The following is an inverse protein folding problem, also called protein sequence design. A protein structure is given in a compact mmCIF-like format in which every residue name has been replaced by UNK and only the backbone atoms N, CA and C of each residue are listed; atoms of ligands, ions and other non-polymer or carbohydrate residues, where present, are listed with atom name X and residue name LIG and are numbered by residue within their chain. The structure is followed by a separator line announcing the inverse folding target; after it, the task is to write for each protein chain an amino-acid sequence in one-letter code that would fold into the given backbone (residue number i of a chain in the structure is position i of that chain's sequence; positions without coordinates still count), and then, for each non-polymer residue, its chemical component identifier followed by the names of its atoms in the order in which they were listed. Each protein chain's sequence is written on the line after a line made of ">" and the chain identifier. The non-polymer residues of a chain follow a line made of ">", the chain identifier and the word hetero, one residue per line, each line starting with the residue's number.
data_IF_495587123538
#
_entry.id   IF_495587123538
#
_cell.length_a   1.000
_cell.length_b   1.000
_cell.length_c   1.000
_cell.angle_alpha   90.00
_cell.angle_beta   90.00
_cell.angle_gamma   90.00
#
_symmetry.space_group_name_H-M   'P 1'
#
loop_
_entity.id
_entity.type
_entity.pdbx_description
1 polymer ?
#
# COMPACT_ATOMS: atom_id res chain seq x y z
N UNK A 1 -11.29 -22.02 13.96
CA UNK A 1 -11.19 -20.20 14.27
C UNK A 1 -10.21 -20.77 15.80
N UNK A 2 -8.73 -20.29 14.74
CA UNK A 2 -7.32 -19.97 15.80
C UNK A 2 -7.70 -19.12 16.14
N UNK A 3 -7.85 -18.17 16.79
CA UNK A 3 -7.64 -17.02 17.45
C UNK A 3 -5.94 -16.74 16.95
N UNK A 4 -5.26 -15.64 16.34
CA UNK A 4 -3.94 -15.12 16.19
C UNK A 4 -4.27 -13.51 17.64
N UNK A 5 -3.98 -14.46 18.55
CA UNK A 5 -3.61 -13.53 19.68
C UNK A 5 -1.97 -13.12 18.84
N UNK A 6 -1.70 -11.06 18.71
CA UNK A 6 -0.78 -10.77 18.25
C UNK A 6 -0.11 -10.41 19.93
N UNK A 7 1.30 -10.67 20.09
CA UNK A 7 1.47 -10.54 21.41
C UNK A 7 1.75 -9.05 22.00
N UNK A 8 1.43 -8.78 23.19
CA UNK A 8 1.95 -7.57 23.91
C UNK A 8 3.15 -6.71 23.70
N UNK A 9 3.72 -6.87 22.86
CA UNK A 9 4.91 -6.06 22.36
C UNK A 9 5.52 -7.11 20.91
N UNK A 10 5.77 -6.40 19.89
CA UNK A 10 5.90 -6.83 18.33
C UNK A 10 6.67 -7.36 18.43
N UNK A 11 6.25 -8.62 18.40
CA UNK A 11 7.81 -10.13 17.84
C UNK A 11 7.85 -9.40 16.50
N UNK A 12 9.54 -9.08 17.08
CA UNK A 12 10.21 -8.47 16.06
C UNK A 12 10.79 -9.60 15.20
N UNK A 13 10.95 -11.25 15.64
CA UNK A 13 11.50 -12.32 15.08
C UNK A 13 10.10 -12.13 14.04
N UNK A 14 10.45 -12.56 12.40
CA UNK A 14 9.38 -12.44 11.38
C UNK A 14 8.82 -11.05 10.70
N UNK A 15 8.48 -10.14 11.22
CA UNK A 15 7.97 -9.29 10.80
C UNK A 15 8.60 -8.94 9.48
N UNK A 16 7.61 -8.63 8.12
CA UNK A 16 7.94 -8.60 7.15
C UNK A 16 8.38 -6.72 7.15
N UNK A 17 7.23 -5.91 7.46
CA UNK A 17 7.92 -4.99 8.07
C UNK A 17 7.80 -4.47 9.52
N UNK A 18 8.87 -3.71 9.87
CA UNK A 18 9.08 -3.43 11.04
C UNK A 18 9.75 -1.60 10.97
N UNK A 19 8.90 -0.41 11.72
CA UNK A 19 9.02 0.38 12.50
C UNK A 19 9.45 0.59 13.91
N UNK A 20 10.38 1.21 14.33
CA UNK A 20 10.96 1.41 15.61
C UNK A 20 11.39 2.58 16.26
N UNK A 21 10.44 3.16 17.15
CA UNK A 21 10.64 4.36 17.94
C UNK A 21 10.88 5.45 16.35
N UNK A 22 9.95 5.66 15.50
CA UNK A 22 10.19 6.19 14.07
C UNK A 22 9.55 7.90 14.42
N UNK A 23 10.53 8.97 14.42
CA UNK A 23 9.76 10.08 14.65
C UNK A 23 10.63 10.99 13.18
N UNK A 24 9.31 11.62 12.74
CA UNK A 24 9.50 12.65 11.85
C UNK A 24 8.90 13.89 11.82
N UNK A 25 9.70 15.01 11.60
CA UNK A 25 9.31 16.36 12.24
C UNK A 25 9.87 17.06 11.13
N UNK A 26 9.21 18.32 10.80
CA UNK A 26 8.81 19.04 9.57
C UNK A 26 9.45 20.31 10.13
N UNK A 27 10.31 21.16 10.30
CA UNK A 27 10.31 22.08 11.00
C UNK A 27 9.85 22.20 13.03
N UNK A 28 9.06 22.77 13.01
CA UNK A 28 8.80 22.69 14.13
C UNK A 28 7.90 21.71 14.94
N UNK A 29 6.72 21.37 13.89
CA UNK A 29 6.00 20.15 14.19
C UNK A 29 6.71 18.90 14.23
N UNK A 30 6.39 17.84 15.17
CA UNK A 30 6.54 16.40 14.54
C UNK A 30 5.14 16.23 14.32
N UNK A 31 5.24 15.44 12.91
CA UNK A 31 4.20 14.79 12.36
C UNK A 31 3.99 13.36 12.77
N UNK A 32 5.36 12.81 12.81
CA UNK A 32 5.36 11.23 13.60
C UNK A 32 5.83 11.01 15.00
N UNK A 33 5.45 10.99 15.97
CA UNK A 33 6.47 10.54 16.85
C UNK A 33 5.97 8.97 17.16
N UNK A 34 7.82 8.52 17.87
CA UNK A 34 7.56 7.28 18.27
C UNK A 34 7.01 6.14 18.11
N UNK A 35 6.84 6.18 16.46
CA UNK A 35 5.62 4.76 16.05
C UNK A 35 6.73 4.04 15.83
N UNK A 36 5.96 2.93 16.66
CA UNK A 36 6.68 1.46 16.47
C UNK A 36 5.55 0.47 16.25
N UNK A 37 5.90 -0.03 15.14
CA UNK A 37 4.87 -1.62 14.58
C UNK A 37 5.70 -2.36 13.61
N UNK A 38 4.59 -3.63 13.50
CA UNK A 38 5.51 -4.85 13.23
C UNK A 38 4.40 -5.28 12.26
N UNK A 39 4.63 -5.68 10.89
CA UNK A 39 3.68 -6.61 10.23
C UNK A 39 4.05 -7.59 9.68
N UNK A 40 3.13 -8.45 9.84
CA UNK A 40 3.46 -9.78 9.57
C UNK A 40 3.54 -10.24 8.49
N UNK A 41 4.21 -11.21 7.63
CA UNK A 41 4.15 -11.97 6.19
C UNK A 41 2.45 -12.32 6.22
N UNK A 42 2.23 -12.19 5.13
CA UNK A 42 0.88 -12.67 4.60
C UNK A 42 -0.99 -11.88 5.34
N UNK A 43 -0.29 -10.73 6.14
CA UNK A 43 -1.61 -9.99 6.53
C UNK A 43 -1.87 -9.09 5.78
N UNK A 44 -3.42 -8.35 5.89
CA UNK A 44 -3.85 -7.38 5.98
C UNK A 44 -3.49 -6.55 7.09
N UNK A 45 -3.39 -5.23 6.93
CA UNK A 45 -3.10 -4.48 8.60
C UNK A 45 -3.09 -2.99 7.79
N UNK A 46 -4.10 -2.28 8.74
CA UNK A 46 -4.68 -1.18 8.47
C UNK A 46 -3.98 0.55 9.11
N UNK A 47 -3.52 1.25 8.92
CA UNK A 47 -3.12 2.50 9.73
C UNK A 47 -4.26 3.47 9.32
N UNK A 48 -5.05 3.98 10.42
CA UNK A 48 -5.99 4.48 10.51
C UNK A 48 -5.79 5.52 11.30
N UNK A 49 -6.86 7.22 11.37
CA UNK A 49 -6.78 7.76 12.04
C UNK A 49 -7.51 9.47 11.88
N UNK A 50 -7.80 10.15 12.35
CA UNK A 50 -8.63 11.50 11.72
C UNK A 50 -7.75 11.97 10.61
N UNK A 51 -7.86 13.19 10.20
CA UNK A 51 -7.07 14.06 9.57
C UNK A 51 -6.11 14.84 9.77
N UNK A 52 -4.94 14.58 9.81
CA UNK A 52 -3.81 15.61 9.84
C UNK A 52 -3.45 14.67 11.53
N UNK A 53 -3.90 13.46 11.50
CA UNK A 53 -3.40 12.30 12.37
C UNK A 53 -1.32 12.21 12.05
N UNK A 54 -1.58 12.18 11.11
CA UNK A 54 0.21 11.98 10.84
C UNK A 54 0.65 10.83 9.62
N UNK A 55 -0.72 9.99 9.36
CA UNK A 55 -0.67 8.91 8.19
C UNK A 55 -0.33 8.35 7.24
N UNK A 56 0.14 9.56 6.22
CA UNK A 56 0.70 9.57 4.89
C UNK A 56 2.39 10.04 5.25
N UNK A 57 2.29 10.62 6.45
CA UNK A 57 3.65 11.08 6.75
C UNK A 57 4.41 9.56 7.20
N UNK A 58 3.76 8.72 8.29
CA UNK A 58 3.80 7.33 8.76
C UNK A 58 3.92 6.41 7.04
N UNK A 59 3.28 6.65 6.11
CA UNK A 59 3.52 5.95 5.36
C UNK A 59 4.44 6.27 4.21
N UNK A 60 5.00 7.57 4.04
CA UNK A 60 6.39 7.52 3.50
C UNK A 60 7.65 7.33 4.18
N UNK A 61 7.40 7.29 5.40
CA UNK A 61 8.55 6.69 6.48
C UNK A 61 9.04 5.33 6.23
N UNK A 62 7.69 4.94 5.99
CA UNK A 62 7.74 3.12 6.14
C UNK A 62 8.31 3.12 4.56
N UNK A 63 7.52 3.69 3.58
CA UNK A 63 8.05 3.17 2.11
C UNK A 63 9.50 3.72 1.61
N UNK A 64 9.96 4.41 2.78
CA UNK A 64 11.26 4.90 2.44
C UNK A 64 11.25 6.16 1.33
N UNK A 65 10.01 6.98 1.48
CA UNK A 65 10.01 8.34 0.37
C UNK A 65 10.66 9.65 1.72
N UNK A 66 10.57 9.26 2.57
CA UNK A 66 10.95 10.00 3.68
C UNK A 66 12.10 9.13 4.98
N UNK A 67 13.58 9.56 5.42
CA UNK A 67 14.33 9.25 6.10
C UNK A 67 13.84 9.60 7.57
N UNK A 68 13.49 9.31 8.78
CA UNK A 68 13.71 9.96 9.80
C UNK A 68 14.47 10.25 10.57
N UNK A 69 14.13 11.15 11.68
CA UNK A 69 15.02 11.53 12.75
C UNK A 69 15.57 10.75 13.41
N UNK A 70 14.85 9.75 14.15
CA UNK A 70 14.66 8.96 15.00
C UNK A 70 14.14 7.71 15.03
N UNK A 71 14.66 6.52 15.04
CA UNK A 71 14.04 5.02 14.89
C UNK A 71 14.57 4.72 13.66
N UNK A 72 13.94 3.78 13.33
CA UNK A 72 14.93 3.24 12.19
C UNK A 72 13.32 1.68 11.34
N UNK A 73 13.47 1.46 10.01
CA UNK A 73 12.48 1.05 9.67
C UNK A 73 13.33 -0.12 8.91
N UNK A 74 13.09 -1.33 8.95
CA UNK A 74 13.33 -2.72 8.17
C UNK A 74 12.28 -3.04 7.57
N UNK A 75 12.81 -3.34 6.35
CA UNK A 75 12.09 -4.34 5.33
C UNK A 75 12.92 -5.59 4.96
N UNK A 76 12.16 -7.14 5.41
CA UNK A 76 12.52 -8.27 5.22
C UNK A 76 13.69 -8.83 6.02
N UNK A 77 13.49 -7.85 7.35
CA UNK A 77 15.34 -8.16 7.85
C UNK A 77 16.57 -6.89 7.83
N UNK A 78 16.30 -5.84 6.82
CA UNK A 78 17.12 -5.23 6.07
C UNK A 78 16.81 -3.59 6.40
N UNK A 79 16.99 -3.21 6.98
CA UNK A 79 17.07 -1.51 7.17
C UNK A 79 16.51 -0.87 6.17
N UNK A 80 15.94 -0.02 5.66
CA UNK A 80 15.98 0.61 4.83
C UNK A 80 16.25 2.14 4.19
N UNK A 81 16.72 2.57 5.72
CA UNK A 81 17.02 4.28 5.65
C UNK A 81 18.54 4.47 4.52
N UNK A 82 18.22 5.11 3.89
CA UNK A 82 19.07 5.89 2.99
C UNK A 82 18.98 4.99 1.19
N UNK A 83 18.06 3.87 1.40
CA UNK A 83 17.70 3.61 0.23
C UNK A 83 16.73 4.81 -0.77
N UNK A 84 16.84 4.21 -1.92
CA UNK A 84 16.14 4.78 -2.80
C UNK A 84 15.09 4.22 -3.18
N UNK A 85 13.50 4.82 -3.16
CA UNK A 85 12.45 4.13 -3.39
C UNK A 85 12.46 3.12 -4.88
N UNK A 86 13.34 2.84 -5.59
CA UNK A 86 13.16 2.02 -6.26
C UNK A 86 14.40 0.63 -6.13
N UNK A 87 15.07 0.84 -5.40
CA UNK A 87 16.02 -0.21 -4.48
C UNK A 87 15.08 -1.06 -3.89
N UNK A 88 14.13 -0.32 -2.64
CA UNK A 88 12.86 -0.71 -1.95
C UNK A 88 12.05 -1.66 -2.95
N UNK A 89 12.02 -0.82 -4.13
CA UNK A 89 10.75 -1.51 -4.70
C UNK A 89 11.28 -2.73 -5.05
N UNK A 90 12.86 -3.24 -6.02
CA UNK A 90 14.02 -4.21 -5.79
C UNK A 90 13.67 -4.91 -5.23
N UNK A 91 13.25 -4.97 -3.94
CA UNK A 91 13.90 -5.29 -2.45
C UNK A 91 12.21 -6.08 -2.26
N UNK A 92 11.25 -5.88 -3.43
CA UNK A 92 9.98 -6.47 -3.03
C UNK A 92 8.86 -5.72 -2.39
N UNK A 93 8.99 -4.23 -2.04
CA UNK A 93 8.07 -3.16 -1.63
C UNK A 93 7.45 -2.65 -2.53
N UNK A 94 5.88 -2.58 -2.86
CA UNK A 94 5.38 -1.83 -4.20
C UNK A 94 4.43 -0.77 -3.28
N UNK A 95 4.06 0.27 -4.06
CA UNK A 95 3.34 1.25 -2.98
C UNK A 95 2.46 1.55 -4.62
N UNK A 96 1.39 1.85 -3.92
CA UNK A 96 0.11 2.78 -4.96
C UNK A 96 0.23 4.03 -4.51
N UNK A 97 -0.43 5.32 -5.38
CA UNK A 97 -0.66 6.69 -4.49
C UNK A 97 -2.17 6.61 -4.69
N UNK A 98 -2.51 7.87 -3.45
CA UNK A 98 -4.11 8.34 -3.25
C UNK A 98 -4.34 8.55 -4.60
N UNK A 99 -3.70 9.82 -5.64
CA UNK A 99 -4.35 10.04 -6.60
C UNK A 99 -3.31 8.91 -7.46
N UNK A 100 -4.47 8.68 -8.37
CA UNK A 100 -3.60 7.32 -10.02
C UNK A 100 -2.72 7.91 -10.20
N UNK A 101 -1.60 7.20 -10.40
CA UNK A 101 -0.60 8.02 -11.12
C UNK A 101 -0.27 6.90 -12.56
N UNK A 102 -1.36 6.58 -12.84
CA UNK A 102 -1.27 5.92 -14.43
C UNK A 102 -1.02 6.90 -16.15
N UNK A 103 -0.01 5.90 -16.52
CA UNK A 103 -0.12 6.67 -17.83
C UNK A 103 -1.22 7.06 -18.72
N UNK A 104 -2.10 8.02 -18.77
CA UNK A 104 -3.22 7.86 -19.26
C UNK A 104 -3.59 8.03 -20.80
N UNK A 105 -2.54 8.02 -21.34
CA UNK A 105 -2.37 7.93 -22.70
C UNK A 105 -1.41 6.67 -23.65
N UNK A 106 -1.08 5.45 -22.16
CA UNK A 106 -0.86 4.18 -22.68
C UNK A 106 -1.98 3.37 -22.68
N UNK A 107 -1.91 2.58 -23.50
CA UNK A 107 -3.07 1.07 -23.16
C UNK A 107 -2.79 0.53 -21.85
N UNK A 108 -3.94 -0.62 -21.10
CA UNK A 108 -4.16 -1.42 -19.67
C UNK A 108 -2.64 -2.14 -20.29
N UNK A 109 -2.11 -2.57 -21.24
CA UNK A 109 -1.33 -3.63 -20.80
C UNK A 109 0.18 -2.81 -21.03
N UNK A 110 0.37 -2.15 -21.56
CA UNK A 110 1.71 -0.94 -21.75
C UNK A 110 1.65 -0.51 -20.49
N UNK A 111 0.55 -0.08 -19.40
CA UNK A 111 0.89 0.32 -18.07
C UNK A 111 1.56 -0.85 -16.86
N UNK A 112 0.69 -2.04 -17.13
CA UNK A 112 1.31 -3.11 -16.88
C UNK A 112 2.42 -3.73 -17.11
N UNK A 113 2.72 -3.62 -18.01
CA UNK A 113 4.23 -4.02 -18.78
C UNK A 113 5.95 -2.55 -18.17
N UNK A 114 5.20 -1.60 -17.77
CA UNK A 114 5.61 -0.50 -17.31
C UNK A 114 6.52 -1.00 -15.80
N UNK A 115 5.36 -1.48 -14.74
CA UNK A 115 5.74 -2.36 -13.61
C UNK A 115 6.77 -3.38 -13.94
N UNK A 116 6.68 -4.42 -15.05
CA UNK A 116 7.32 -5.50 -14.98
C UNK A 116 8.68 -5.22 -15.37
N UNK A 117 9.17 -3.53 -15.64
CA UNK A 117 10.60 -2.80 -16.10
C UNK A 117 11.90 -3.38 -14.83
N UNK A 118 10.93 -3.60 -13.49
CA UNK A 118 11.56 -3.31 -12.35
C UNK A 118 12.67 -4.82 -12.24
N UNK A 119 12.07 -5.53 -12.76
CA UNK A 119 12.38 -6.89 -13.07
C UNK A 119 13.59 -7.89 -13.98
N UNK A 120 13.79 -6.37 -14.97
CA UNK A 120 14.47 -6.33 -16.74
C UNK A 120 15.61 -6.69 -16.34
N UNK A 121 16.19 -7.92 -17.26
CA UNK A 121 17.60 -8.69 -17.00
C UNK A 121 18.26 -7.77 -17.67
N UNK A 122 18.01 -8.07 -19.23
CA UNK A 122 18.42 -7.48 -20.49
C UNK A 122 18.70 -5.72 -20.60
N UNK A 123 20.11 -5.59 -20.58
CA UNK A 123 20.28 -4.15 -20.64
C UNK A 123 20.18 -3.30 -21.96
N UNK A 124 19.50 -1.56 -21.68
CA UNK A 124 18.53 -0.87 -22.76
C UNK A 124 19.55 -1.26 -23.69
N UNK A 125 20.79 -0.85 -23.76
CA UNK A 125 21.23 -1.29 -24.85
C UNK A 125 21.31 -2.28 -26.08
N UNK A 126 20.92 -3.27 -25.49
CA UNK A 126 20.14 -4.77 -26.59
C UNK A 126 19.00 -4.35 -27.60
N UNK A 127 18.28 -3.45 -26.52
CA UNK A 127 16.98 -3.01 -28.00
C UNK A 127 17.53 -2.32 -28.88
N UNK A 128 18.33 -1.36 -29.23
CA UNK A 128 18.41 -0.34 -30.48
C UNK A 128 19.39 -0.94 -31.36
N UNK A 129 20.10 -2.22 -31.01
CA UNK A 129 21.39 -3.22 -31.48
C UNK A 129 19.74 -4.80 -32.25
N UNK A 130 18.89 -4.80 -32.14
CA UNK A 130 18.27 -5.56 -32.40
C UNK A 130 18.37 -6.82 -31.86
N UNK A 131 18.71 -7.13 -30.92
CA UNK A 131 19.28 -8.54 -30.56
C UNK A 131 18.39 -9.41 -29.61
N UNK A 132 18.06 -10.70 -30.20
CA UNK A 132 17.56 -11.83 -29.94
C UNK A 132 16.95 -11.59 -28.27
N UNK A 133 17.78 -11.90 -27.63
CA UNK A 133 17.30 -12.19 -26.12
C UNK A 133 16.53 -10.63 -25.44
N UNK A 134 16.55 -9.07 -26.23
CA UNK A 134 15.58 -8.34 -25.84
C UNK A 134 14.15 -8.88 -26.13
N UNK A 135 14.03 -8.85 -27.02
CA UNK A 135 12.79 -9.57 -27.84
C UNK A 135 11.95 -10.62 -27.33
N UNK A 136 12.58 -11.41 -26.76
CA UNK A 136 12.70 -13.01 -26.25
C UNK A 136 11.89 -12.51 -24.60
N UNK A 137 12.85 -11.56 -24.12
CA UNK A 137 12.19 -11.11 -22.53
C UNK A 137 11.16 -10.05 -22.86
N UNK A 138 10.67 -9.04 -24.03
CA UNK A 138 9.96 -8.15 -24.13
C UNK A 138 8.34 -9.19 -24.46
N UNK A 139 8.45 -10.37 -25.23
CA UNK A 139 7.66 -11.41 -25.51
C UNK A 139 7.32 -11.73 -24.16
N UNK A 140 8.01 -12.41 -22.87
CA UNK A 140 7.57 -12.86 -21.72
C UNK A 140 6.64 -11.44 -21.05
N UNK A 141 7.36 -10.93 -20.61
CA UNK A 141 6.81 -9.45 -20.04
C UNK A 141 5.56 -9.26 -20.85
N UNK A 142 5.50 -9.27 -22.15
CA UNK A 142 3.94 -9.07 -22.32
C UNK A 142 2.79 -10.45 -22.27
N UNK A 143 3.50 -11.31 -22.60
CA UNK A 143 2.50 -12.41 -22.02
C UNK A 143 2.22 -12.44 -20.32
N UNK A 144 2.96 -12.23 -19.36
CA UNK A 144 3.02 -12.39 -17.56
C UNK A 144 1.87 -10.69 -17.83
N UNK A 145 2.34 -9.33 -18.27
CA UNK A 145 1.48 -8.72 -17.97
C UNK A 145 0.12 -9.23 -18.47
N UNK A 146 -0.70 -9.76 -19.92
CA UNK A 146 -1.80 -10.60 -20.10
C UNK A 146 -2.20 -11.26 -19.17
N UNK A 147 -1.43 -12.10 -18.81
CA UNK A 147 -1.92 -13.06 -17.14
C UNK A 147 -2.42 -12.22 -16.55
N UNK A 148 -1.50 -11.22 -16.03
CA UNK A 148 -1.55 -10.21 -14.80
C UNK A 148 -3.13 -9.60 -15.12
N UNK A 149 -3.48 -8.76 -16.51
CA UNK A 149 -4.92 -8.13 -16.40
C UNK A 149 -5.63 -9.48 -16.72
N UNK A 150 -5.95 -10.15 -16.90
CA UNK A 150 -6.38 -11.19 -16.55
C UNK A 150 -7.12 -11.51 -15.09
N UNK A 151 -5.90 -11.61 -14.06
CA UNK A 151 -6.23 -11.88 -12.83
C UNK A 151 -6.90 -10.45 -11.92
N UNK A 152 -6.94 -9.31 -12.88
CA UNK A 152 -7.12 -8.05 -11.79
C UNK A 152 -8.03 -8.13 -13.02
N UNK A 153 -9.18 -8.86 -13.89
CA UNK A 153 -10.07 -8.89 -14.54
C UNK A 153 -10.28 -7.64 -15.70
N UNK A 154 -9.13 -7.31 -15.74
CA UNK A 154 -8.67 -6.26 -17.28
C UNK A 154 -8.78 -6.72 -18.58
N UNK A 155 -9.02 -8.22 -18.64
CA UNK A 155 -8.27 -8.72 -19.88
C UNK A 155 -8.67 -8.02 -21.37
N UNK A 156 -10.20 -8.00 -21.16
CA UNK A 156 -11.43 -7.13 -22.03
C UNK A 156 -10.50 -5.86 -22.26
N UNK A 157 -10.22 -5.39 -22.05
CA UNK A 157 -9.61 -3.75 -21.66
C UNK A 157 -8.38 -3.51 -22.66
N UNK A 158 -7.31 -4.93 -22.46
CA UNK A 158 -5.55 -4.72 -22.59
C UNK A 158 -5.70 -3.46 -23.93
N UNK A 159 -5.98 -3.14 -24.65
CA UNK A 159 -5.90 -2.10 -26.13
C UNK A 159 -6.96 -1.03 -25.48
N UNK A 160 -7.21 -0.63 -24.67
CA UNK A 160 -8.06 0.40 -24.24
C UNK A 160 -7.23 1.37 -23.62
N UNK A 161 -7.04 2.72 -24.00
CA UNK A 161 -5.84 3.88 -23.43
C UNK A 161 -6.73 3.91 -21.59
N UNK A 162 -5.65 3.75 -20.50
CA UNK A 162 -5.44 3.81 -19.02
C UNK A 162 -6.76 5.50 -18.75
N UNK A 163 -6.81 6.00 -19.49
CA UNK A 163 -7.64 7.32 -18.98
C UNK A 163 -8.93 7.08 -20.00
N UNK A 164 -9.13 5.89 -20.45
CA UNK A 164 -10.54 5.81 -21.19
C UNK A 164 -11.40 4.93 -19.54
N UNK A 165 -10.74 4.09 -18.65
CA UNK A 165 -11.75 3.44 -17.79
C UNK A 165 -12.08 4.27 -16.99
N UNK A 166 -13.66 3.44 -16.86
CA UNK A 166 -14.37 3.57 -15.27
C UNK A 166 -12.87 3.64 -13.95
N UNK A 167 -13.13 4.38 -13.51
CA UNK A 167 -12.29 4.70 -11.86
C UNK A 167 -11.52 3.23 -11.61
N UNK A 168 -12.77 2.90 -10.94
CA UNK A 168 -12.64 1.65 -10.69
C UNK A 168 -11.98 0.64 -10.68
N UNK A 169 -11.76 0.46 -12.45
CA UNK A 169 -11.08 -0.31 -13.26
C UNK A 169 -9.27 0.57 -13.29
N UNK A 170 -9.25 1.82 -13.30
CA UNK A 170 -8.28 2.79 -12.88
C UNK A 170 -7.37 2.23 -12.12
N UNK A 171 -8.07 2.08 -10.91
CA UNK A 171 -7.44 1.34 -9.71
C UNK A 171 -7.41 0.15 -9.34
N UNK A 172 -7.97 -0.72 -10.36
CA UNK A 172 -7.28 -2.22 -10.43
C UNK A 172 -6.07 -2.20 -11.13
N UNK A 173 -6.29 -1.15 -12.50
CA UNK A 173 -5.08 -1.23 -13.38
C UNK A 173 -3.49 -0.12 -12.30
N UNK A 174 -3.89 0.79 -11.61
CA UNK A 174 -2.62 0.89 -10.79
C UNK A 174 -2.10 -0.23 -9.89
N UNK A 175 -3.14 -0.86 -9.26
CA UNK A 175 -2.64 -2.79 -8.41
C UNK A 175 -2.26 -3.05 -9.24
N UNK A 176 -2.71 -3.36 -10.51
CA UNK A 176 -1.60 -4.73 -11.28
C UNK A 176 -0.70 -3.72 -11.65
N UNK A 177 -0.63 -2.61 -12.09
CA UNK A 177 1.12 -2.01 -12.41
C UNK A 177 2.09 -2.39 -10.96
N UNK A 178 1.21 -2.35 -9.71
CA UNK A 178 2.46 -2.61 -8.92
C UNK A 178 2.32 -4.22 -8.28
N UNK A 179 1.32 -4.67 -8.98
CA UNK A 179 1.89 -6.48 -8.85
C UNK A 179 3.04 -6.72 -9.80
N UNK A 180 2.84 -6.20 -10.86
CA UNK A 180 3.73 -6.55 -12.05
C UNK A 180 5.53 -6.51 -11.22
N UNK A 181 5.51 -5.63 -10.34
CA UNK A 181 6.71 -5.78 -9.31
C UNK A 181 7.16 -6.76 -9.09
N UNK A 182 6.11 -7.98 -9.16
CA UNK A 182 5.96 -8.57 -7.91
C UNK A 182 6.70 -8.63 -5.99
N UNK A 183 5.98 -7.75 -5.53
CA UNK A 183 6.05 -7.45 -4.72
C UNK A 183 5.87 -8.43 -3.34
N UNK A 184 6.27 -8.09 -2.40
CA UNK A 184 5.89 -9.00 -0.96
C UNK A 184 5.39 -8.20 -0.28
N UNK A 185 5.58 -7.09 -0.64
CA UNK A 185 4.56 -6.03 0.25
C UNK A 185 3.81 -5.38 -0.68
N UNK A 186 2.74 -4.78 -0.74
CA UNK A 186 1.57 -3.62 -0.91
C UNK A 186 1.49 -2.44 -0.04
N UNK A 187 1.49 -1.68 -0.46
CA UNK A 187 1.42 -0.85 0.16
C UNK A 187 -0.20 0.32 -1.01
N UNK A 188 -1.14 0.85 0.15
CA UNK A 188 -2.09 1.13 -0.37
C UNK A 188 -2.56 2.13 0.08
N UNK A 189 -2.21 3.71 -0.66
CA UNK A 189 -2.62 5.03 -0.55
C UNK A 189 -4.13 5.31 -0.26
N UNK A 190 -5.35 5.49 0.72
CA UNK A 190 -6.53 5.54 0.28
C UNK A 190 -7.24 4.79 -0.90
N UNK A 191 -6.95 3.42 -1.06
CA UNK A 191 -7.56 2.86 -2.38
C UNK A 191 -8.71 3.36 -2.46
N UNK A 192 -9.76 3.02 -1.42
CA UNK A 192 -11.41 3.41 -1.96
C UNK A 192 -12.03 4.61 -1.94
N UNK A 193 -10.71 5.95 -1.75
CA UNK A 193 -11.32 7.31 -1.72
C UNK A 193 -11.69 7.76 -2.75
N UNK A 194 -13.08 8.42 -3.15
CA UNK A 194 -13.60 8.59 -3.75
C UNK A 194 -14.40 7.46 -4.84
N UNK A 195 -14.61 6.86 -4.11
CA UNK A 195 -15.68 5.57 -4.39
C UNK A 195 -17.00 5.63 -3.83
N UNK A 196 -18.33 4.76 -4.28
CA UNK A 196 -18.94 4.75 -3.81
C UNK A 196 -19.10 3.82 -2.86
N UNK A 197 -20.35 2.64 -1.83
CA UNK A 197 -20.20 2.38 -0.99
C UNK A 197 -19.79 0.48 -1.06
N UNK A 198 -20.81 0.16 -2.76
CA UNK A 198 -20.86 -0.57 -3.41
C UNK A 198 -19.50 -0.83 -4.03
N UNK A 199 -18.35 0.05 -4.87
CA UNK A 199 -17.71 -0.01 -5.19
C UNK A 199 -16.20 -0.19 -4.61
N UNK A 200 -16.40 0.48 -3.05
CA UNK A 200 -15.46 0.26 -1.93
C UNK A 200 -15.59 -1.32 -1.27
N UNK A 201 -16.21 -1.74 -1.35
CA UNK A 201 -16.99 -3.08 -0.94
C UNK A 201 -16.51 -4.43 -2.20
N UNK A 202 -16.09 -3.98 -3.43
CA UNK A 202 -16.15 -4.79 -4.59
C UNK A 202 -14.54 -4.74 -4.32
N UNK A 203 -14.18 -3.53 -4.65
CA UNK A 203 -12.11 -3.26 -3.93
C UNK A 203 -11.39 -4.12 -3.00
N UNK A 204 -12.40 -3.87 -2.11
CA UNK A 204 -11.64 -4.61 -0.31
C UNK A 204 -12.24 -6.27 -0.78
N UNK A 205 -13.43 -6.74 -1.49
CA UNK A 205 -13.35 -8.20 -1.68
C UNK A 205 -11.36 -8.82 -2.61
N UNK A 206 -11.73 -7.68 -3.80
CA UNK A 206 -10.51 -7.51 -4.65
C UNK A 206 -9.06 -7.63 -3.88
N UNK A 207 -9.13 -6.88 -2.79
CA UNK A 207 -7.71 -6.47 -2.05
C UNK A 207 -7.53 -7.88 -1.35
N UNK A 208 -8.36 -8.43 -0.58
CA UNK A 208 -8.40 -10.21 -0.25
C UNK A 208 -8.04 -10.86 -0.87
N UNK A 209 -8.51 -10.84 -2.49
CA UNK A 209 -8.49 -11.96 -3.14
C UNK A 209 -6.99 -11.99 -3.35
N UNK A 210 -6.19 -10.89 -4.38
CA UNK A 210 -5.24 -10.59 -4.41
C UNK A 210 -4.12 -10.80 -3.68
N UNK A 211 -4.47 -10.80 -2.05
CA UNK A 211 -3.35 -11.08 -0.99
C UNK A 211 -3.00 -12.46 -1.04
N UNK A 212 -4.83 -13.12 -1.25
CA UNK A 212 -4.28 -14.70 -1.26
C UNK A 212 -3.28 -15.52 -2.16
N UNK A 213 -4.08 -14.82 -3.67
CA UNK A 213 -3.80 -15.31 -4.99
C UNK A 213 -1.99 -15.28 -5.19
N UNK A 214 -1.56 -13.72 -5.11
CA UNK A 214 -0.11 -13.72 -4.66
C UNK A 214 0.60 -13.86 -3.88
N UNK A 215 0.13 -14.28 -2.52
CA UNK A 215 1.23 -14.54 -1.44
C UNK A 215 1.54 -13.30 -1.03
N UNK A 216 0.66 -12.12 -0.68
CA UNK A 216 1.03 -10.79 -0.47
C UNK A 216 0.03 -10.34 1.33
N UNK A 217 1.67 -10.07 1.40
CA UNK A 217 1.16 -8.47 2.66
C UNK A 217 1.03 -7.18 2.26
N UNK A 218 -0.05 -6.80 3.00
CA UNK A 218 -0.72 -5.66 2.37
C UNK A 218 -0.93 -4.77 3.35
N UNK A 219 -0.55 -3.14 3.41
CA UNK A 219 -0.64 -2.20 4.64
C UNK A 219 -1.02 -1.02 3.70
N UNK A 220 -2.39 -1.18 4.46
CA UNK A 220 -3.34 0.21 3.95
C UNK A 220 -3.45 1.37 5.08
N UNK A 221 -3.45 2.58 4.25
CA UNK A 221 -4.43 3.49 5.08
C UNK A 221 -5.71 3.68 4.81
N UNK A 222 -6.55 4.20 5.20
CA UNK A 222 -7.96 4.58 5.28
C UNK A 222 -8.33 5.51 6.40
N UNK A 223 -9.27 6.15 5.88
CA UNK A 223 -10.57 6.65 6.72
C UNK A 223 -11.55 6.45 6.92
N UNK A 224 -12.27 5.08 6.40
CA UNK A 224 -13.53 4.84 6.53
C UNK A 224 -13.25 3.74 6.56
N UNK A 225 -13.86 3.50 8.25
CA UNK A 225 -13.64 2.76 9.26
C UNK A 225 -14.87 1.34 8.96
N UNK A 226 -15.73 1.50 7.72
CA UNK A 226 -16.33 0.40 7.69
C UNK A 226 -15.39 -0.93 6.48
N UNK A 227 -14.47 0.23 5.39
CA UNK A 227 -13.61 -0.84 4.56
C UNK A 227 -12.35 -1.53 4.99
N UNK A 228 -12.13 -0.66 6.55
CA UNK A 228 -10.90 -0.97 7.09
C UNK A 228 -11.26 -2.49 7.97
N UNK A 229 -12.25 -1.99 8.59
CA UNK A 229 -12.86 -3.59 9.70
C UNK A 229 -13.67 -4.61 8.82
N UNK A 230 -13.70 -4.58 7.41
CA UNK A 230 -13.87 -4.93 6.42
C UNK A 230 -13.09 -6.37 5.85
N UNK A 231 -11.39 -6.05 6.06
CA UNK A 231 -10.25 -5.92 5.40
C UNK A 231 -9.27 -6.40 6.07
N UNK A 232 -8.92 -5.61 6.61
CA UNK A 232 -8.21 -6.22 7.94
C UNK A 232 -7.83 -6.93 9.25
N UNK A 233 -6.83 -7.41 9.12
CA UNK A 233 -6.86 -8.27 10.48
C UNK A 233 -6.21 -7.26 11.79
N UNK A 234 -5.77 -6.33 11.35
CA UNK A 234 -5.17 -5.38 12.15
C UNK A 234 -4.66 -4.17 12.05
N UNK A 235 -5.27 -3.82 13.22
CA UNK A 235 -5.21 -2.19 12.99
C UNK A 235 -4.40 -1.34 13.94
N UNK A 236 -3.56 -0.47 13.12
CA UNK A 236 -2.59 0.70 14.09
C UNK A 236 -3.81 2.12 13.93
N UNK A 237 -3.80 2.77 15.17
CA UNK A 237 -4.71 4.18 15.22
C UNK A 237 -3.55 5.22 15.32
N UNK A 238 -3.46 5.98 14.72
CA UNK A 238 -3.19 6.98 14.99
C UNK A 238 -3.78 8.52 15.18
N UNK A 239 -3.21 9.50 16.34
CA UNK A 239 -3.67 11.00 16.28
C UNK A 239 -2.60 11.78 16.60
N UNK A 240 -2.77 12.67 16.39
CA UNK A 240 -1.36 13.68 16.30
C UNK A 240 -0.04 13.38 15.83
N UNK A 241 0.29 12.29 15.46
CA UNK A 241 1.51 11.92 15.04
C UNK A 241 1.87 10.38 15.75
N UNK A 242 0.97 10.08 17.08
CA UNK A 242 1.28 9.15 17.59
C UNK A 242 0.49 8.47 17.55
N UNK A 243 0.60 6.74 17.99
CA UNK A 243 -0.12 5.50 18.02
C UNK A 243 -0.55 6.08 19.18
N UNK A 244 -2.13 5.62 19.40
CA UNK A 244 -3.02 5.95 20.57
C UNK A 244 -3.68 4.67 20.88
N UNK A 245 -3.88 3.25 19.71
CA UNK A 245 -4.22 1.88 19.50
C UNK A 245 -3.90 1.19 18.81
N UNK A 246 -4.13 0.11 18.61
CA UNK A 246 -3.55 -1.09 17.97
C UNK A 246 -4.53 -2.45 18.30
N UNK A 247 -4.57 -3.77 17.95
CA UNK A 247 -5.51 -4.44 17.67
C UNK A 247 -6.32 -4.75 16.73
N UNK A 248 -6.98 -6.19 16.73
CA UNK A 248 -8.11 -6.46 15.97
C UNK A 248 -9.12 -5.45 15.96
N UNK A 249 -10.38 -5.59 14.62
CA UNK A 249 -11.25 -5.13 14.15
C UNK A 249 -11.92 -4.77 15.78
N UNK A 250 -12.26 -5.71 16.19
CA UNK A 250 -13.56 -5.50 16.95
C UNK A 250 -12.49 -4.96 18.23
N UNK A 251 -11.26 -4.89 18.97
CA UNK A 251 -10.83 -4.23 20.28
C UNK A 251 -10.49 -2.49 19.79
N UNK A 252 -10.15 -2.50 18.10
CA UNK A 252 -10.31 -1.02 18.16
C UNK A 252 -11.77 -0.63 17.91
N UNK A 253 -12.56 -1.12 17.71
CA UNK A 253 -13.68 -0.45 17.31
C UNK A 253 -14.58 -0.11 19.04
N UNK A 254 -14.47 -0.74 20.04
CA UNK A 254 -14.31 -0.86 21.55
C UNK A 254 -13.42 0.15 21.71
N UNK A 255 -12.50 0.66 21.70
CA UNK A 255 -11.57 1.64 22.28
C UNK A 255 -12.37 3.03 22.55
N UNK A 256 -12.35 3.62 24.05
CA UNK A 256 -12.88 4.53 24.18
C UNK A 256 -11.82 5.89 23.71
N UNK A 257 -10.37 5.43 23.31
CA UNK A 257 -9.89 6.56 22.97
C UNK A 257 -10.05 6.43 21.30
N UNK A 258 -10.02 5.65 20.61
CA UNK A 258 -10.37 5.42 19.85
C UNK A 258 -11.88 6.69 18.91
N UNK A 259 -12.93 6.47 19.81
CA UNK A 259 -14.29 6.46 20.00
C UNK A 259 -14.08 7.75 19.80
N UNK A 260 -13.44 8.38 20.93
CA UNK A 260 -13.23 9.58 21.16
C UNK A 260 -12.49 10.70 19.69
N UNK A 261 -11.69 10.03 19.43
CA UNK A 261 -10.40 10.83 18.39
C UNK A 261 -11.62 10.94 16.87
N UNK A 262 -12.27 10.18 16.96
CA UNK A 262 -13.21 9.97 15.94
C UNK A 262 -14.64 11.18 16.13
N UNK A 263 -14.85 10.98 16.84
CA UNK A 263 -15.84 11.66 17.45
C UNK A 263 -15.49 13.74 17.63
N UNK A 264 -14.60 13.50 17.77
CA UNK A 264 -13.57 15.14 18.15
C UNK A 264 -14.03 15.41 16.91
N UNK A 265 -13.62 15.11 15.90
CA UNK A 265 -13.94 15.67 14.25
C UNK A 265 -15.46 15.97 14.11
N UNK A 266 -16.24 15.13 14.21
CA UNK A 266 -17.57 15.45 13.89
C UNK A 266 -18.32 16.47 15.02
N UNK A 267 -17.44 16.97 16.01
CA UNK A 267 -18.03 17.89 16.98
C UNK A 267 -17.52 19.51 16.28
N UNK A 268 -16.47 19.35 15.63
CA UNK A 268 -15.89 20.46 15.25
C UNK A 268 -16.02 21.03 13.82
N UNK A 269 -17.32 20.41 13.07
CA UNK A 269 -17.91 20.46 11.95
C UNK A 269 -19.01 21.18 12.13
N UNK A 270 -20.01 20.56 13.16
CA UNK A 270 -21.08 21.43 14.34
C UNK A 270 -21.12 22.66 14.84
N UNK A 271 -19.64 23.20 14.94
CA UNK A 271 -19.24 24.41 15.82
C UNK A 271 -19.04 25.29 14.69
N UNK A 272 -19.14 25.01 13.51
CA UNK A 272 -18.80 26.04 12.04
C UNK A 272 -20.02 26.58 11.09
N UNK A 273 -21.15 27.14 11.66
CA UNK A 273 -22.10 27.71 11.13
C UNK A 273 -22.33 28.58 12.49
#
# INVERSE_FOLDING_TARGET
>A
MSGFLLPKAPDYEGALLLARDVTMRFGGVTAVSELSLALPRGAIAGIIGPNGAGKTTAFNVLSGFYTPQEGAVAFDGRDIRGKSPADICRMGMARTFQNIRLSQQMTVLENIMVGCHVRRRCPWWMAPLGLPPFYREEAAIREKSRELAERVHLHENLNDQAGSLPYGAQRRLEIARALATEPKLLLLDEPAAGMNPQESLELMHFIGRIRDEFDLTILLIEHDMKVVMGVCQYIWVMEYGALIAEGDPDAVRSNPDVIRAYLGEDASLEKGF
#
